data_IF_142712690359
#
_entry.id   IF_142712690359
#
_cell.length_a   1.000
_cell.length_b   1.000
_cell.length_c   1.000
_cell.angle_alpha   90.00
_cell.angle_beta   90.00
_cell.angle_gamma   90.00
#
_symmetry.space_group_name_H-M   'P 1'
#
loop_
_entity.id
_entity.type
_entity.pdbx_description
1 polymer ?
#
# COMPACT_ATOMS: atom_id res chain seq x y z
N UNK A 1 -58.12 32.03 -46.62
CA UNK A 1 -57.70 32.09 -44.91
C UNK A 1 -57.90 30.73 -44.75
N UNK A 2 -57.54 29.69 -43.15
CA UNK A 2 -57.06 28.89 -42.85
C UNK A 2 -56.04 27.85 -43.54
N UNK A 3 -55.04 28.21 -42.99
CA UNK A 3 -54.31 27.15 -42.24
C UNK A 3 -53.42 25.95 -42.87
N UNK A 4 -52.48 25.54 -43.66
CA UNK A 4 -51.45 24.79 -43.84
C UNK A 4 -50.85 24.43 -42.24
N UNK A 5 -50.38 22.94 -42.10
CA UNK A 5 -49.36 22.70 -40.60
C UNK A 5 -47.89 22.65 -41.25
N UNK A 6 -47.32 23.68 -40.71
CA UNK A 6 -45.91 23.44 -40.95
C UNK A 6 -45.61 22.09 -40.27
N UNK A 7 -44.53 21.15 -41.58
CA UNK A 7 -43.68 19.94 -40.30
C UNK A 7 -42.66 20.28 -39.97
N UNK A 8 -42.54 20.06 -39.03
CA UNK A 8 -41.32 20.14 -38.18
C UNK A 8 -40.58 19.31 -38.65
N UNK A 9 -38.77 19.80 -39.31
CA UNK A 9 -37.71 19.08 -39.74
C UNK A 9 -37.08 18.75 -38.28
N UNK A 10 -37.41 17.21 -37.75
CA UNK A 10 -36.27 17.57 -36.84
C UNK A 10 -34.95 16.99 -37.56
N UNK A 11 -34.11 17.79 -37.30
CA UNK A 11 -32.65 17.65 -37.36
C UNK A 11 -32.03 16.30 -36.72
N UNK A 12 -32.16 15.11 -37.15
CA UNK A 12 -31.20 14.25 -36.55
C UNK A 12 -29.68 14.07 -35.82
N UNK A 13 -29.30 14.80 -35.25
CA UNK A 13 -28.02 14.64 -34.69
C UNK A 13 -27.74 12.93 -34.64
N UNK A 14 -26.43 12.94 -35.44
CA UNK A 14 -25.71 11.65 -35.03
C UNK A 14 -25.06 11.76 -34.49
N UNK A 15 -25.04 10.94 -33.14
CA UNK A 15 -24.22 10.63 -32.47
C UNK A 15 -22.75 10.55 -33.16
N UNK A 16 -21.70 10.74 -33.60
CA UNK A 16 -20.20 10.06 -33.58
C UNK A 16 -20.11 9.41 -32.59
N UNK A 17 -19.98 7.16 -32.66
CA UNK A 17 -20.00 6.78 -32.13
C UNK A 17 -18.30 7.20 -32.11
N UNK A 18 -17.57 7.26 -31.18
CA UNK A 18 -16.28 7.48 -30.90
C UNK A 18 -15.39 5.52 -31.22
N UNK A 19 -14.63 5.45 -31.37
CA UNK A 19 -14.26 4.37 -31.59
C UNK A 19 -13.28 3.63 -30.01
N UNK A 20 -13.81 2.21 -30.03
CA UNK A 20 -13.10 1.88 -28.64
C UNK A 20 -11.48 2.20 -28.97
N UNK A 21 -11.45 2.68 -27.41
CA UNK A 21 -9.34 2.64 -26.92
C UNK A 21 -9.10 1.47 -26.87
N UNK A 22 -8.51 0.82 -27.88
CA UNK A 22 -7.87 -0.29 -27.49
C UNK A 22 -6.50 0.18 -26.38
N UNK A 23 -6.62 -0.23 -25.04
CA UNK A 23 -5.16 -0.15 -24.39
C UNK A 23 -4.45 -1.14 -24.78
N UNK A 24 -3.33 -0.53 -25.32
CA UNK A 24 -1.97 -1.33 -26.04
C UNK A 24 -1.76 -2.00 -24.28
N UNK A 25 -1.59 -3.51 -24.67
CA UNK A 25 -1.06 -4.27 -23.82
C UNK A 25 0.47 -3.90 -23.45
N UNK A 26 0.46 -3.57 -22.24
CA UNK A 26 2.12 -2.86 -21.71
C UNK A 26 2.82 -4.77 -21.81
N UNK A 27 3.43 -5.17 -22.60
CA UNK A 27 4.22 -6.35 -22.98
C UNK A 27 4.82 -6.75 -21.68
N UNK A 28 4.49 -8.35 -21.22
CA UNK A 28 5.01 -8.47 -20.34
C UNK A 28 6.44 -8.41 -19.79
N UNK A 29 6.82 -7.73 -19.13
CA UNK A 29 7.71 -7.74 -18.85
C UNK A 29 8.75 -9.14 -17.97
N UNK A 30 9.57 -9.14 -18.05
CA UNK A 30 10.69 -9.85 -17.95
C UNK A 30 10.08 -10.91 -16.30
N UNK A 31 10.14 -11.79 -15.69
CA UNK A 31 10.01 -12.47 -14.72
C UNK A 31 11.00 -11.62 -13.26
N UNK A 32 10.63 -11.32 -12.51
CA UNK A 32 11.49 -10.78 -11.77
C UNK A 32 12.45 -12.23 -10.85
N UNK A 33 13.65 -12.41 -11.15
CA UNK A 33 15.01 -13.14 -10.54
C UNK A 33 14.54 -12.56 -9.13
N UNK A 34 14.25 -13.53 -7.85
CA UNK A 34 13.96 -13.11 -6.75
C UNK A 34 13.82 -13.85 -5.74
N UNK A 35 14.02 -13.36 -4.60
CA UNK A 35 13.29 -14.44 -3.36
C UNK A 35 12.18 -13.77 -3.27
N UNK A 36 10.94 -13.97 -3.29
CA UNK A 36 9.59 -13.91 -3.17
C UNK A 36 9.48 -13.21 -1.69
N UNK A 37 9.24 -12.22 -1.81
CA UNK A 37 8.85 -11.45 -0.37
C UNK A 37 7.38 -10.94 0.11
N UNK A 38 7.04 -10.91 1.08
CA UNK A 38 5.51 -10.55 1.48
C UNK A 38 6.01 -9.27 2.17
N UNK A 39 5.61 -8.43 1.87
CA UNK A 39 5.36 -6.80 2.93
C UNK A 39 3.99 -6.65 3.54
N UNK A 40 3.79 -6.89 4.49
CA UNK A 40 2.51 -6.60 5.42
C UNK A 40 2.42 -5.43 6.10
N UNK A 41 1.39 -4.30 5.78
CA UNK A 41 1.53 -3.18 6.55
C UNK A 41 0.07 -3.24 7.16
N UNK A 42 0.34 -3.30 8.65
CA UNK A 42 -0.55 -3.61 9.50
C UNK A 42 -0.33 -2.83 10.76
N UNK A 43 -1.42 -2.84 11.81
CA UNK A 43 -2.12 -2.40 13.15
C UNK A 43 -3.21 -2.53 13.48
N UNK A 44 -3.37 -3.00 14.92
CA UNK A 44 -4.94 -3.66 15.45
C UNK A 44 -5.59 -2.06 15.52
N UNK A 45 -5.19 -0.63 15.61
CA UNK A 45 -5.81 0.32 15.73
C UNK A 45 -5.98 0.80 14.35
N UNK A 46 -7.86 1.47 14.22
CA UNK A 46 -8.07 1.97 12.77
C UNK A 46 -7.67 2.72 12.88
N UNK A 47 -7.77 3.57 11.56
CA UNK A 47 -7.59 5.10 11.38
C UNK A 47 -5.86 5.56 11.67
N UNK A 48 -5.01 4.65 11.82
CA UNK A 48 -3.44 5.51 11.86
C UNK A 48 -2.95 5.39 10.55
N UNK A 49 -3.80 4.81 9.47
CA UNK A 49 -3.09 5.39 7.97
C UNK A 49 -2.38 3.99 7.19
N UNK A 50 -2.56 3.23 8.16
CA UNK A 50 -2.24 1.47 6.90
C UNK A 50 -1.98 1.85 5.29
N UNK A 51 -3.46 1.98 5.11
CA UNK A 51 -3.92 2.13 3.84
C UNK A 51 -2.94 3.27 2.75
N UNK A 52 -2.85 3.84 3.72
CA UNK A 52 -2.06 5.58 2.98
C UNK A 52 -0.79 4.84 3.09
N UNK A 53 -0.33 4.29 4.00
CA UNK A 53 1.14 3.59 3.82
C UNK A 53 1.44 2.39 2.52
N UNK A 54 0.23 1.88 2.44
CA UNK A 54 0.27 0.67 1.37
C UNK A 54 0.12 1.69 0.53
N UNK A 55 0.08 2.52 -0.21
CA UNK A 55 -0.50 3.05 -1.12
C UNK A 55 0.79 4.18 -1.47
N UNK A 56 1.40 4.76 -0.85
CA UNK A 56 2.91 5.20 -0.53
C UNK A 56 4.22 4.23 -1.31
N UNK A 57 4.01 3.18 -0.74
CA UNK A 57 4.73 2.06 -0.52
C UNK A 57 5.01 1.37 -2.14
N UNK A 58 3.28 1.15 -2.70
CA UNK A 58 2.90 0.75 -4.02
C UNK A 58 3.60 1.78 -4.77
N UNK A 59 3.53 3.23 -4.99
CA UNK A 59 3.72 4.25 -5.92
C UNK A 59 5.76 4.14 -5.95
N UNK A 60 6.31 3.53 -4.61
CA UNK A 60 7.66 3.81 -4.43
C UNK A 60 8.40 2.62 -5.43
N UNK A 61 7.24 1.34 -5.21
CA UNK A 61 7.96 0.32 -5.62
C UNK A 61 7.81 0.36 -7.19
N UNK A 62 6.79 1.34 -7.37
CA UNK A 62 6.29 1.20 -9.14
C UNK A 62 7.37 1.87 -9.57
N UNK A 63 7.45 3.02 -8.79
CA UNK A 63 8.75 4.56 -9.42
C UNK A 63 10.37 3.61 -9.49
N UNK A 64 10.46 2.64 -8.72
CA UNK A 64 11.80 1.91 -8.84
C UNK A 64 11.46 0.43 -9.60
N UNK A 65 10.52 0.25 -10.72
CA UNK A 65 10.51 -0.88 -11.59
C UNK A 65 10.37 -2.25 -10.80
N UNK A 66 9.64 -2.33 -9.90
CA UNK A 66 9.42 -3.64 -8.86
C UNK A 66 7.81 -2.95 -8.95
N UNK A 67 7.72 -4.79 -9.61
CA UNK A 67 6.35 -4.86 -10.18
C UNK A 67 5.71 -5.88 -8.57
N UNK A 68 4.75 -5.45 -8.37
CA UNK A 68 4.15 -5.86 -7.08
C UNK A 68 2.70 -6.40 -7.56
N UNK A 69 2.39 -7.60 -6.76
CA UNK A 69 0.77 -7.92 -6.67
C UNK A 69 0.29 -6.96 -5.17
N UNK A 70 -0.99 -6.24 -4.81
CA UNK A 70 -1.39 -6.19 -3.68
C UNK A 70 -2.61 -6.76 -3.45
N UNK A 71 -2.93 -6.90 -1.68
CA UNK A 71 -3.54 -7.61 -1.28
C UNK A 71 -4.34 -6.57 -0.41
N UNK A 72 -5.58 -6.24 -0.29
CA UNK A 72 -6.49 -5.64 0.71
C UNK A 72 -7.44 -6.81 1.49
N UNK A 73 -7.25 -6.43 2.68
CA UNK A 73 -7.78 -7.46 3.43
C UNK A 73 -9.17 -6.87 4.29
N UNK A 74 -9.54 -5.68 3.86
CA UNK A 74 -10.75 -4.93 3.97
C UNK A 74 -12.08 -5.65 3.27
N UNK A 75 -12.51 -6.79 3.17
CA UNK A 75 -13.62 -7.35 2.76
C UNK A 75 -14.77 -6.63 3.25
N UNK A 76 -15.98 -6.65 2.30
CA UNK A 76 -15.93 -7.25 0.61
C UNK A 76 -15.60 -6.01 -0.27
N UNK A 77 -15.20 -4.91 0.39
CA UNK A 77 -15.42 -3.39 -0.84
C UNK A 77 -13.92 -3.31 -1.11
N UNK A 78 -12.93 -3.71 0.00
CA UNK A 78 -11.34 -2.78 -0.15
C UNK A 78 -11.39 -1.20 -0.31
N UNK A 79 -10.71 -0.97 1.03
CA UNK A 79 -10.11 0.40 0.50
C UNK A 79 -8.89 0.49 -0.21
N UNK A 80 -7.80 -0.21 -0.02
CA UNK A 80 -6.82 -0.07 -1.21
C UNK A 80 -6.98 -0.43 -2.78
N UNK A 81 -7.92 -1.37 -2.57
CA UNK A 81 -8.57 -1.78 -4.25
C UNK A 81 -8.99 -0.11 -5.33
N UNK A 82 -9.96 0.62 -4.34
CA UNK A 82 -10.17 2.06 -5.19
C UNK A 82 -8.81 2.62 -5.40
N UNK A 83 -7.63 2.63 -4.86
CA UNK A 83 -6.68 3.24 -6.14
C UNK A 83 -5.96 2.39 -6.80
N UNK A 84 -5.55 1.37 -6.30
CA UNK A 84 -4.80 0.61 -7.04
C UNK A 84 -5.57 -0.57 -7.83
N UNK A 85 -6.92 -0.51 -8.39
CA UNK A 85 -7.55 -1.99 -9.06
C UNK A 85 -7.18 -2.46 -9.98
N UNK A 86 -5.98 -2.24 -10.97
CA UNK A 86 -5.26 -3.28 -11.67
C UNK A 86 -3.95 -4.39 -10.90
N UNK A 87 -3.28 -4.32 -9.85
CA UNK A 87 -3.05 -4.96 -8.94
C UNK A 87 -3.32 -5.37 -7.69
N UNK A 88 -4.53 -4.76 -6.88
CA UNK A 88 -5.02 -5.51 -5.91
C UNK A 88 -6.18 -6.16 -5.66
N UNK A 89 -6.09 -7.36 -5.12
CA UNK A 89 -6.91 -8.09 -4.87
C UNK A 89 -7.51 -8.08 -3.35
N UNK A 90 -9.08 -7.99 -3.02
CA UNK A 90 -9.78 -8.34 -2.06
C UNK A 90 -9.73 -9.39 -1.97
N UNK A 91 -9.37 -9.92 -0.18
CA UNK A 91 -9.12 -10.96 0.34
C UNK A 91 -9.11 -11.06 1.78
N UNK A 92 -9.90 -12.51 2.22
CA UNK A 92 -9.90 -12.66 4.10
C UNK A 92 -8.77 -13.44 4.22
N UNK A 93 -7.74 -13.18 4.78
CA UNK A 93 -6.28 -14.42 5.57
C UNK A 93 -6.83 -14.84 6.59
N UNK A 94 -8.19 -14.58 7.08
CA UNK A 94 -8.91 -15.98 7.70
C UNK A 94 -9.20 -17.06 6.85
N UNK A 95 -9.47 -17.16 5.57
CA UNK A 95 -10.34 -18.04 4.78
C UNK A 95 -9.01 -18.84 4.42
N UNK A 96 -8.74 -19.86 4.72
CA UNK A 96 -7.59 -20.92 3.73
C UNK A 96 -7.32 -20.50 2.15
N UNK A 97 -9.20 -20.70 1.04
CA UNK A 97 -8.70 -20.30 -0.14
C UNK A 97 -8.29 -18.96 0.00
N UNK A 98 -8.14 -18.33 0.20
CA UNK A 98 -7.18 -16.89 0.01
C UNK A 98 -5.84 -17.00 0.46
N UNK A 99 -5.94 -17.56 1.48
CA UNK A 99 -4.40 -18.00 2.23
C UNK A 99 -3.58 -18.32 1.30
N UNK A 100 -4.17 -19.24 0.57
CA UNK A 100 -3.77 -19.77 -0.73
C UNK A 100 -3.40 -19.08 -1.84
N UNK A 101 -3.86 -18.00 -2.01
CA UNK A 101 -3.97 -17.09 -3.13
C UNK A 101 -2.73 -16.07 -2.88
N UNK A 102 -2.69 -16.26 -1.64
CA UNK A 102 -1.35 -15.25 -1.33
C UNK A 102 0.05 -15.93 -1.26
N UNK A 103 0.02 -17.27 -0.43
CA UNK A 103 1.14 -17.70 0.17
C UNK A 103 1.92 -18.85 -1.03
N UNK A 104 0.95 -19.80 -1.17
CA UNK A 104 1.01 -20.84 -2.22
C UNK A 104 1.91 -20.65 -3.49
N UNK A 105 1.59 -19.29 -4.00
CA UNK A 105 1.72 -18.38 -5.13
C UNK A 105 3.11 -17.87 -4.76
N UNK A 106 3.47 -17.28 -3.53
CA UNK A 106 5.16 -16.42 -3.43
C UNK A 106 5.71 -16.63 -4.10
N UNK A 107 5.83 -18.18 -4.36
CA UNK A 107 7.15 -19.09 -4.93
C UNK A 107 6.90 -18.74 -6.19
N UNK A 108 5.83 -19.24 -7.23
CA UNK A 108 5.42 -19.68 -8.49
C UNK A 108 4.80 -18.62 -8.89
N UNK A 109 4.91 -17.55 -8.46
CA UNK A 109 3.92 -16.01 -9.32
C UNK A 109 5.36 -15.73 -9.99
N UNK A 110 4.81 -15.07 -10.78
CA UNK A 110 5.97 -14.50 -12.01
C UNK A 110 6.39 -12.83 -11.38
N UNK A 111 5.41 -12.23 -10.87
CA UNK A 111 5.80 -10.91 -9.70
C UNK A 111 6.34 -11.77 -7.88
N UNK A 112 7.44 -11.19 -7.88
CA UNK A 112 7.68 -11.63 -6.32
C UNK A 112 7.20 -11.30 -5.05
N UNK A 113 7.67 -9.91 -5.38
CA UNK A 113 6.60 -9.24 -4.84
C UNK A 113 4.95 -8.87 -4.27
N UNK A 114 4.94 -9.43 -2.50
CA UNK A 114 3.25 -8.71 -2.44
C UNK A 114 3.60 -7.81 -1.15
N UNK A 115 2.41 -7.18 -1.27
CA UNK A 115 2.38 -5.76 -0.08
C UNK A 115 0.54 -6.33 0.32
N UNK A 116 0.76 -6.09 1.39
CA UNK A 116 -0.76 -6.61 2.10
C UNK A 116 -1.18 -5.64 2.93
N UNK A 117 -2.15 -4.58 2.83
CA UNK A 117 -2.54 -3.69 3.54
C UNK A 117 -4.07 -4.18 4.49
N UNK A 118 -3.70 -4.69 5.62
CA UNK A 118 -4.30 -5.23 6.52
C UNK A 118 -5.49 -4.34 7.53
N UNK A 119 -6.47 -4.71 7.17
CA UNK A 119 -7.50 -3.97 7.96
C UNK A 119 -7.50 -3.77 9.43
N UNK A 120 -8.45 -2.91 10.19
CA UNK A 120 -8.23 -2.81 11.68
C UNK A 120 -8.61 -4.03 12.46
N UNK A 121 -7.51 -4.17 13.36
CA UNK A 121 -7.74 -5.53 14.24
C UNK A 121 -7.48 -6.81 13.77
N UNK A 122 -6.72 -6.68 12.61
CA UNK A 122 -6.31 -7.55 11.47
C UNK A 122 -4.80 -8.19 11.37
N UNK A 123 -4.37 -7.96 12.30
CA UNK A 123 -2.60 -7.55 12.26
C UNK A 123 -1.84 -9.41 12.84
N UNK A 124 -2.89 -9.17 14.55
CA UNK A 124 -2.49 -10.74 14.92
C UNK A 124 -3.06 -11.37 14.20
N UNK A 125 -4.39 -11.95 13.54
CA UNK A 125 -4.79 -12.69 13.18
C UNK A 125 -4.18 -13.02 11.86
N UNK A 126 -3.67 -12.25 11.10
CA UNK A 126 -3.03 -12.12 10.05
C UNK A 126 -1.41 -12.80 10.17
N UNK A 127 -1.11 -12.40 11.46
CA UNK A 127 0.41 -13.14 11.65
C UNK A 127 0.09 -14.37 12.05
N UNK A 128 -0.91 -14.79 13.06
CA UNK A 128 -1.44 -16.19 13.54
C UNK A 128 -1.30 -16.80 12.36
N UNK A 129 -2.21 -16.66 11.29
CA UNK A 129 -2.29 -17.13 10.05
C UNK A 129 -1.01 -17.34 9.39
N UNK A 130 0.03 -16.40 9.04
CA UNK A 130 1.40 -16.79 8.44
C UNK A 130 1.70 -18.28 9.12
N UNK A 131 1.96 -17.96 10.39
CA UNK A 131 2.17 -18.87 11.41
C UNK A 131 2.10 -20.43 11.32
N UNK A 132 0.55 -20.88 11.10
CA UNK A 132 -0.17 -21.63 11.03
C UNK A 132 0.06 -22.22 9.75
N UNK A 133 0.63 -22.08 8.74
CA UNK A 133 1.13 -22.26 7.20
C UNK A 133 2.22 -22.44 7.26
N UNK A 134 3.09 -22.28 8.16
CA UNK A 134 4.71 -22.30 8.09
C UNK A 134 5.11 -21.22 7.28
N UNK A 135 4.70 -20.54 7.34
CA UNK A 135 5.24 -19.20 6.47
C UNK A 135 6.41 -18.62 7.34
N UNK A 136 6.41 -18.15 8.64
CA UNK A 136 7.41 -18.28 9.37
C UNK A 136 9.02 -18.72 9.14
N UNK A 137 8.42 -20.07 9.30
CA UNK A 137 9.53 -21.19 9.36
C UNK A 137 9.98 -20.97 7.69
N UNK A 138 9.95 -20.60 6.73
CA UNK A 138 9.90 -20.30 5.16
C UNK A 138 10.75 -19.19 5.51
N UNK A 139 10.56 -18.19 6.28
CA UNK A 139 11.51 -16.98 6.60
C UNK A 139 12.70 -17.25 7.69
N UNK A 140 12.69 -17.75 8.31
CA UNK A 140 13.84 -18.43 8.93
C UNK A 140 14.66 -19.40 8.13
N UNK A 141 14.29 -19.91 7.38
CA UNK A 141 14.86 -20.71 6.30
C UNK A 141 15.63 -20.02 5.26
N UNK A 142 14.83 -18.58 4.87
CA UNK A 142 15.58 -17.49 4.36
C UNK A 142 15.22 -18.09 2.74
N UNK A 143 13.81 -18.67 2.51
CA UNK A 143 13.32 -19.16 1.20
C UNK A 143 12.63 -17.90 0.86
N UNK A 144 12.07 -16.99 2.10
CA UNK A 144 10.97 -15.94 1.52
C UNK A 144 11.56 -14.89 2.27
N UNK A 145 11.37 -13.66 1.96
CA UNK A 145 11.70 -12.44 2.91
C UNK A 145 10.43 -12.03 3.29
N UNK A 146 10.48 -11.62 4.60
CA UNK A 146 8.72 -10.93 5.13
C UNK A 146 9.81 -9.58 5.72
N UNK A 147 8.51 -8.98 5.38
CA UNK A 147 9.08 -7.25 5.45
C UNK A 147 7.77 -6.78 6.72
N UNK A 148 7.58 -6.32 7.90
CA UNK A 148 6.73 -5.77 8.32
C UNK A 148 6.58 -4.50 8.82
N UNK A 149 5.52 -3.50 8.22
CA UNK A 149 5.57 -2.23 8.52
C UNK A 149 4.53 -2.01 9.22
N UNK A 150 5.00 -2.08 10.58
CA UNK A 150 3.63 -2.29 11.94
C UNK A 150 3.58 -0.37 12.43
N UNK A 151 2.58 0.07 12.20
CA UNK A 151 1.78 1.32 12.24
C UNK A 151 1.45 1.72 13.62
N UNK A 152 2.05 2.59 14.19
CA UNK A 152 2.06 2.65 15.42
C UNK A 152 0.85 4.02 15.77
N UNK A 153 0.06 3.67 16.44
CA UNK A 153 -0.68 4.95 16.97
C UNK A 153 -0.22 5.57 18.19
N UNK A 154 -0.46 6.40 18.19
CA UNK A 154 -0.26 7.82 19.28
C UNK A 154 -0.72 7.25 20.83
N UNK A 155 -0.80 6.06 21.14
CA UNK A 155 -1.33 5.81 22.70
C UNK A 155 -0.57 4.29 22.91
N UNK A 156 -0.96 4.36 23.97
CA UNK A 156 -0.29 2.80 24.88
C UNK A 156 -0.37 1.69 24.33
N UNK A 157 -2.02 1.67 24.08
CA UNK A 157 -2.51 0.38 23.32
C UNK A 157 -1.47 0.40 22.20
N UNK A 158 -1.22 0.88 21.47
CA UNK A 158 -0.10 0.85 19.97
C UNK A 158 1.10 0.04 20.10
N UNK A 159 1.71 0.51 21.59
CA UNK A 159 2.59 0.09 22.28
C UNK A 159 2.73 -1.42 22.54
N UNK A 160 1.78 -1.79 23.64
CA UNK A 160 1.52 -2.80 24.18
C UNK A 160 1.06 -3.65 22.52
N UNK A 161 0.59 -3.54 21.89
CA UNK A 161 0.84 -4.41 20.28
C UNK A 161 2.02 -4.90 20.00
N UNK A 162 3.13 -3.93 21.01
CA UNK A 162 4.03 -4.16 19.80
C UNK A 162 4.97 -5.80 20.16
N UNK A 163 4.84 -5.91 21.88
CA UNK A 163 4.69 -7.11 22.51
C UNK A 163 4.14 -8.21 21.60
N UNK A 164 2.93 -8.13 21.52
CA UNK A 164 2.00 -9.08 21.00
C UNK A 164 2.64 -9.81 19.27
N UNK A 165 3.18 -8.75 18.46
CA UNK A 165 3.70 -8.53 17.59
C UNK A 165 5.43 -9.62 17.31
N UNK A 166 5.79 -9.61 18.67
CA UNK A 166 6.97 -9.90 18.59
C UNK A 166 7.55 -11.23 18.36
N UNK A 167 6.42 -12.24 19.07
CA UNK A 167 6.94 -13.60 18.49
C UNK A 167 6.73 -14.04 16.80
N UNK A 168 6.51 -13.35 16.07
CA UNK A 168 6.06 -13.36 14.69
C UNK A 168 7.12 -12.87 13.93
N UNK A 169 8.18 -12.49 14.62
CA UNK A 169 9.00 -11.22 13.71
C UNK A 169 10.61 -11.36 14.13
N UNK A 170 10.81 -12.75 14.82
CA UNK A 170 12.14 -12.67 15.36
C UNK A 170 13.10 -12.76 13.95
N UNK A 171 12.80 -13.44 12.62
CA UNK A 171 13.41 -13.29 11.66
C UNK A 171 13.01 -12.53 10.26
N UNK A 172 12.38 -11.36 10.68
CA UNK A 172 11.45 -10.50 9.95
C UNK A 172 12.12 -8.83 9.72
N UNK A 173 12.04 -8.65 8.69
CA UNK A 173 12.12 -7.09 8.70
C UNK A 173 11.51 -6.14 8.85
N UNK A 174 11.19 -6.13 10.60
CA UNK A 174 9.87 -5.80 11.25
C UNK A 174 10.27 -3.79 11.65
N UNK A 175 10.01 -3.53 10.62
CA UNK A 175 10.13 -1.61 10.75
C UNK A 175 8.44 -1.17 11.89
N UNK A 176 9.04 -0.16 12.84
CA UNK A 176 7.56 0.52 13.38
C UNK A 176 7.59 1.92 12.71
N UNK A 177 6.35 2.03 12.51
CA UNK A 177 6.01 3.00 11.18
C UNK A 177 5.29 4.03 12.10
N UNK A 178 6.00 5.33 12.23
CA UNK A 178 5.48 6.38 12.75
C UNK A 178 4.94 7.61 11.61
N UNK A 179 3.04 7.41 11.64
CA UNK A 179 2.75 7.90 10.83
C UNK A 179 1.77 9.07 11.38
N UNK A 180 2.21 10.42 10.82
CA UNK A 180 1.93 11.71 11.13
C UNK A 180 0.73 11.81 10.37
N UNK A 181 -0.68 11.48 10.69
CA UNK A 181 -2.06 11.68 10.21
C UNK A 181 -2.51 13.06 10.38
N UNK A 182 -2.05 13.53 11.56
CA UNK A 182 -2.41 15.03 11.90
C UNK A 182 -1.32 15.43 13.03
N UNK A 183 -1.25 16.81 13.50
CA UNK A 183 -0.32 17.34 14.32
C UNK A 183 0.28 16.35 15.73
N UNK A 184 -0.32 14.82 15.57
CA UNK A 184 0.16 14.43 16.52
C UNK A 184 1.78 14.58 17.17
N UNK A 185 1.91 14.47 17.79
CA UNK A 185 3.46 14.38 18.21
C UNK A 185 3.24 12.97 18.88
N UNK A 186 3.63 12.42 18.19
CA UNK A 186 4.28 10.79 18.72
C UNK A 186 5.04 11.12 19.99
N UNK A 187 4.98 11.05 20.92
CA UNK A 187 5.52 11.40 21.95
C UNK A 187 6.80 11.26 22.14
N UNK A 188 7.85 12.26 22.09
CA UNK A 188 9.41 11.22 21.90
C UNK A 188 9.11 10.76 23.50
N UNK A 189 9.00 9.37 23.28
CA UNK A 189 8.41 8.36 24.14
C UNK A 189 9.69 8.46 25.21
N UNK A 190 9.41 8.43 26.45
CA UNK A 190 10.26 9.07 27.86
C UNK A 190 11.22 8.18 27.47
N UNK A 191 12.44 7.51 27.62
CA UNK A 191 13.71 6.78 28.25
C UNK A 191 13.31 5.66 29.06
N UNK A 192 11.87 5.65 29.98
CA UNK A 192 11.82 4.36 30.64
C UNK A 192 10.27 4.00 29.51
N UNK A 193 9.29 4.44 28.92
CA UNK A 193 8.12 3.88 27.81
C UNK A 193 9.58 3.49 26.83
N UNK A 194 10.37 4.11 26.17
CA UNK A 194 11.85 2.96 25.13
C UNK A 194 11.78 2.13 25.48
N UNK A 195 12.46 2.07 26.87
CA UNK A 195 12.72 1.01 27.83
C UNK A 195 11.94 0.01 27.55
N UNK A 196 10.77 0.07 28.42
CA UNK A 196 9.64 -0.89 28.39
C UNK A 196 9.14 -1.96 27.15
N UNK A 197 8.84 -0.94 26.36
CA UNK A 197 8.50 -1.82 24.86
C UNK A 197 9.81 -1.84 23.89
N UNK A 198 10.45 -1.24 24.00
CA UNK A 198 11.49 -1.41 22.54
C UNK A 198 12.82 -1.98 22.88
N UNK A 199 13.22 -2.54 24.40
CA UNK A 199 14.29 -3.03 24.49
C UNK A 199 13.94 -4.37 24.54
N UNK A 200 12.83 -4.97 24.33
CA UNK A 200 12.54 -6.23 24.18
C UNK A 200 12.27 -6.97 23.14
N UNK A 201 12.27 -6.54 22.22
CA UNK A 201 11.94 -6.77 20.49
C UNK A 201 13.18 -5.91 19.22
N UNK A 202 13.62 -7.14 19.20
CA UNK A 202 14.59 -6.52 17.88
C UNK A 202 13.80 -6.22 16.63
N UNK A 203 14.22 -4.76 16.32
CA UNK A 203 13.77 -4.14 15.09
C UNK A 203 14.22 -3.94 14.23
N UNK A 204 13.78 -3.74 12.82
CA UNK A 204 15.01 -3.56 11.72
C UNK A 204 14.98 -1.67 11.50
N UNK A 205 14.48 -1.43 12.22
CA UNK A 205 14.21 0.18 12.68
C UNK A 205 12.99 0.63 12.96
N UNK A 206 12.70 1.89 12.29
CA UNK A 206 11.75 3.03 12.68
C UNK A 206 11.44 3.82 11.25
N UNK A 207 10.42 4.42 10.74
CA UNK A 207 10.44 4.71 9.36
C UNK A 207 9.11 6.42 9.75
N UNK A 208 9.63 7.37 9.49
CA UNK A 208 8.77 8.45 9.87
C UNK A 208 7.73 8.19 8.46
N UNK A 209 6.58 9.14 8.60
CA UNK A 209 6.09 9.37 7.54
C UNK A 209 4.93 10.68 7.92
N UNK A 210 5.48 12.09 7.16
CA UNK A 210 5.39 12.90 7.61
C UNK A 210 4.05 13.61 7.25
N UNK A 211 3.11 14.62 8.10
CA UNK A 211 1.74 14.95 7.63
C UNK A 211 1.54 15.49 6.24
N UNK A 212 1.33 14.98 5.16
CA UNK A 212 0.24 15.61 3.84
C UNK A 212 -0.38 16.56 4.27
N UNK A 213 -0.34 17.59 3.22
CA UNK A 213 -1.05 18.79 3.88
C UNK A 213 -2.71 18.61 3.37
N UNK A 214 -3.53 18.79 4.48
CA UNK A 214 -5.06 18.25 4.08
C UNK A 214 -5.75 18.60 3.17
N UNK A 215 -5.50 19.52 2.16
CA UNK A 215 -6.43 20.09 1.10
C UNK A 215 -6.15 19.01 0.09
N UNK A 216 -4.58 18.68 0.17
CA UNK A 216 -3.49 18.19 -1.02
C UNK A 216 -4.34 16.45 -0.89
N UNK A 217 -4.76 16.00 0.49
CA UNK A 217 -4.80 14.90 0.83
C UNK A 217 -6.48 14.45 0.36
N UNK A 218 -6.92 15.40 0.50
CA UNK A 218 -8.80 15.42 0.53
C UNK A 218 -8.91 15.40 -1.13
N UNK A 219 -8.24 16.06 -2.09
CA UNK A 219 -7.96 16.04 -3.38
C UNK A 219 -7.46 14.83 -3.70
N UNK A 220 -6.46 14.02 -3.43
CA UNK A 220 -5.95 13.24 -3.66
C UNK A 220 -7.21 11.94 -3.63
N UNK A 221 -7.56 11.71 -2.76
CA UNK A 221 -8.80 11.03 -2.16
C UNK A 221 -10.02 11.08 -3.20
N UNK A 222 -10.60 12.00 -3.33
CA UNK A 222 -11.50 12.90 -4.37
C UNK A 222 -11.19 11.99 -5.70
N UNK A 223 -9.61 12.33 -6.21
CA UNK A 223 -9.24 11.75 -6.95
C UNK A 223 -9.49 10.31 -7.22
N UNK A 224 -9.80 9.26 -6.51
CA UNK A 224 -9.61 7.56 -6.00
C UNK A 224 -8.57 7.19 -7.00
N UNK A 225 -7.43 7.86 -7.31
CA UNK A 225 -6.15 7.45 -7.84
C UNK A 225 -4.83 7.31 -7.17
N UNK A 226 -3.88 6.60 -7.84
CA UNK A 226 -2.32 6.93 -6.45
C UNK A 226 -1.60 7.94 -6.81
N UNK A 227 -0.80 8.74 -5.76
CA UNK A 227 -0.51 9.52 -5.45
C UNK A 227 0.39 9.74 -6.62
N UNK A 228 1.22 9.21 -7.12
CA UNK A 228 1.87 9.28 -8.33
C UNK A 228 1.09 9.85 -9.18
N UNK A 229 0.01 8.97 -10.21
CA UNK A 229 -1.38 9.64 -11.07
C UNK A 229 -1.92 11.12 -10.70
N UNK A 230 -1.96 11.40 -9.36
CA UNK A 230 -2.62 12.56 -9.01
C UNK A 230 -1.13 13.86 -9.57
N UNK A 231 0.20 13.09 -8.80
CA UNK A 231 1.10 14.35 -9.31
C UNK A 231 1.45 13.69 -10.80
N UNK A 232 0.90 13.61 -11.79
CA UNK A 232 1.57 13.30 -13.36
C UNK A 232 0.41 13.77 -13.94
N UNK A 233 -0.55 14.71 -12.68
CA UNK A 233 -1.93 15.46 -13.65
C UNK A 233 -2.78 14.42 -14.35
N UNK A 234 -2.98 13.32 -13.53
CA UNK A 234 -4.08 12.38 -14.55
C UNK A 234 -5.59 11.92 -13.92
N UNK A 235 -6.23 11.10 -14.68
CA UNK A 235 -6.88 11.02 -14.03
C UNK A 235 -6.90 8.74 -13.09
N UNK A 236 -7.57 7.98 -13.07
CA UNK A 236 -7.44 6.79 -12.60
C UNK A 236 -7.16 6.02 -14.15
N UNK A 237 -8.00 6.45 -15.18
CA UNK A 237 -8.30 5.95 -16.83
C UNK A 237 -7.02 6.23 -17.32
N UNK A 238 -6.28 7.38 -16.74
CA UNK A 238 -5.19 7.92 -17.30
C UNK A 238 -4.89 9.06 -18.30
N UNK A 239 -6.32 9.55 -18.31
CA UNK A 239 -6.61 10.82 -19.48
C UNK A 239 -6.11 12.73 -18.62
N UNK A 240 -5.85 13.63 -19.44
CA UNK A 240 -5.22 14.38 -18.29
C UNK A 240 -6.45 14.44 -17.36
N UNK A 241 -5.86 15.34 -16.26
CA UNK A 241 -6.69 16.01 -15.25
C UNK A 241 -6.93 17.33 -14.94
N UNK A 242 -7.14 17.94 -14.10
CA UNK A 242 -6.64 19.47 -13.91
C UNK A 242 -6.82 19.98 -12.52
N UNK A 243 -5.68 18.90 -11.72
CA UNK A 243 -5.32 19.01 -10.48
C UNK A 243 -4.47 20.29 -9.94
N UNK A 244 -4.19 20.68 -9.07
CA UNK A 244 -3.66 22.12 -8.88
C UNK A 244 -2.53 21.94 -8.57
N UNK A 245 -1.64 22.81 -9.22
CA UNK A 245 0.03 22.71 -9.61
C UNK A 245 0.85 22.75 -8.22
N UNK A 246 -0.16 23.42 -7.29
CA UNK A 246 0.31 23.56 -5.91
C UNK A 246 0.44 22.30 -4.72
N UNK A 247 -0.66 21.81 -4.94
CA UNK A 247 -1.47 20.45 -4.01
C UNK A 247 -0.43 19.54 -4.38
N UNK A 248 -0.53 19.32 -6.36
CA UNK A 248 0.25 17.90 -7.13
C UNK A 248 2.25 18.70 -6.41
N UNK A 249 2.43 19.33 -6.18
CA UNK A 249 3.61 20.20 -5.79
C UNK A 249 3.49 19.52 -4.00
N UNK A 250 2.83 19.65 -3.32
CA UNK A 250 2.84 18.85 -2.07
C UNK A 250 2.83 17.85 -1.74
N UNK A 251 2.33 17.00 -2.38
CA UNK A 251 2.20 15.54 -3.11
C UNK A 251 3.67 14.95 -3.39
N UNK A 252 3.96 15.51 -4.46
CA UNK A 252 5.42 15.54 -5.36
C UNK A 252 6.60 15.16 -4.31
N UNK A 253 6.38 16.24 -3.00
CA UNK A 253 7.32 16.87 -2.11
C UNK A 253 7.68 15.62 -0.87
N UNK A 254 6.71 15.54 -0.42
CA UNK A 254 5.61 14.33 0.56
C UNK A 254 6.29 12.89 0.24
N UNK A 255 5.89 12.57 -1.31
CA UNK A 255 6.65 11.52 -1.67
C UNK A 255 8.05 11.19 -1.54
N UNK A 256 8.58 11.80 -2.40
CA UNK A 256 9.88 12.20 -2.22
C UNK A 256 10.61 12.12 -0.48
N UNK A 257 10.34 12.97 0.25
CA UNK A 257 10.39 12.61 1.60
C UNK A 257 10.55 11.01 2.25
N UNK A 258 9.00 10.29 1.73
CA UNK A 258 8.45 9.13 2.57
C UNK A 258 9.88 7.75 1.15
N UNK A 259 9.96 8.40 -0.01
CA UNK A 259 11.24 7.42 -0.79
C UNK A 259 12.57 7.47 -0.45
N UNK A 260 13.00 9.10 0.61
CA UNK A 260 14.33 8.93 1.81
C UNK A 260 13.96 8.27 2.67
N UNK A 261 13.50 7.86 3.14
CA UNK A 261 12.70 6.71 4.36
C UNK A 261 13.10 5.62 3.95
N UNK A 262 12.36 5.12 2.43
CA UNK A 262 12.69 4.00 2.09
C UNK A 262 13.82 3.22 1.77
N UNK A 263 14.63 4.48 1.46
CA UNK A 263 16.07 4.26 0.73
C UNK A 263 16.81 4.38 1.63
N UNK A 264 16.96 4.87 3.04
CA UNK A 264 17.41 4.73 4.15
C UNK A 264 17.50 3.42 4.86
N UNK A 265 16.33 3.07 4.28
CA UNK A 265 16.15 1.36 5.42
C UNK A 265 16.58 0.49 4.36
N UNK A 266 17.20 0.46 3.38
CA UNK A 266 17.30 -0.06 2.45
C UNK A 266 16.54 -1.40 1.76
N UNK A 267 15.32 -0.27 1.37
CA UNK A 267 14.13 -1.27 1.29
C UNK A 267 14.29 -2.24 0.50
N UNK A 268 14.78 -1.95 -0.93
CA UNK A 268 14.83 -2.51 -2.32
C UNK A 268 15.86 -3.78 -1.98
N UNK A 269 16.75 -3.68 -1.01
CA UNK A 269 18.02 -4.49 -0.98
C UNK A 269 17.51 -5.68 0.06
N UNK A 270 16.75 -5.30 0.41
CA UNK A 270 16.09 -6.12 1.94
C UNK A 270 14.74 -6.98 0.54
N UNK A 271 14.11 -6.07 -0.50
CA UNK A 271 13.21 -6.86 -1.16
C UNK A 271 14.14 -7.77 -2.33
N UNK A 272 15.35 -7.96 -2.55
CA UNK A 272 16.21 -8.17 -3.41
C UNK A 272 16.63 -9.33 -2.96
N UNK A 273 16.77 -9.70 -1.50
CA UNK A 273 17.33 -10.24 -0.23
C UNK A 273 18.88 -9.94 -0.28
N UNK A 274 19.64 -8.79 -0.29
CA UNK A 274 20.63 -8.77 -0.18
C UNK A 274 21.12 -8.00 1.12
N UNK A 275 21.25 -9.02 2.23
CA UNK A 275 21.74 -8.25 3.08
C UNK A 275 23.18 -8.11 3.53
N UNK A 276 24.27 -7.42 3.28
CA UNK A 276 25.31 -6.98 3.90
C UNK A 276 26.12 -6.57 2.87
N UNK A 277 26.15 -5.06 2.57
CA UNK A 277 27.53 -4.71 2.59
C UNK A 277 27.88 -3.99 3.60
#
# INVERSE_FOLDING_TARGET
MAQRPTKETKQSSAREERPPVVREKVPPLAPQRGRPTLILVGADKGGVGKTTIARVLLDYLAANNVLTRAFDTETPRGTLYRFHPDQTSVVDLTSTSDQMKIIDTLATAEIKVSVVDVRAGGLEPALQALQDTGFLDAVAEGEVGFILFHVLGSSIASLDEIAEVAPYVEDADYFLVKNHVNDTTFFEWDPVTHRKYFEKVETAGEITIPKLNELSYEQVEIAGAPFSTFVANRTAEGEPADHSFVLRGYVRTWQNRIADEFDRIHLLDRIAGREGA
#
